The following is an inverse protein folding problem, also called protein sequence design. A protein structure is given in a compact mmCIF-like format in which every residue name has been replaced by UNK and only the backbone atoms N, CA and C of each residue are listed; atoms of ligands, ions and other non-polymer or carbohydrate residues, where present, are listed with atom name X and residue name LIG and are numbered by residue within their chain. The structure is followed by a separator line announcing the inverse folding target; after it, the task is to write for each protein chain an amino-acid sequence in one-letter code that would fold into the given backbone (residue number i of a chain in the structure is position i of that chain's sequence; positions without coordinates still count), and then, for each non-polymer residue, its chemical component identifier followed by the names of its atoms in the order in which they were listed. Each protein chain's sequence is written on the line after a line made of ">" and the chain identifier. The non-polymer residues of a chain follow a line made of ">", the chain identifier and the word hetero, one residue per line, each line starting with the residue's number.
data_IF_855955658675
#
_entry.id   IF_855955658675
#
_cell.length_a   1.000
_cell.length_b   1.000
_cell.length_c   1.000
_cell.angle_alpha   90.00
_cell.angle_beta   90.00
_cell.angle_gamma   90.00
#
_symmetry.space_group_name_H-M   'P 1'
#
loop_
_entity.id
_entity.type
_entity.pdbx_description
1 polymer ?
#
# COMPACT_ATOMS: atom_id res chain seq x y z
N UNK A 1 7.78 -4.01 12.14
CA UNK A 1 7.51 -3.31 13.19
C UNK A 1 6.83 -2.33 12.79
N UNK A 2 5.53 -2.09 13.35
CA UNK A 2 4.17 -1.45 12.89
C UNK A 2 4.83 0.22 13.37
N UNK A 3 4.35 1.09 12.49
CA UNK A 3 4.61 2.77 12.76
C UNK A 3 6.01 2.65 12.90
N UNK A 4 6.68 2.25 12.17
CA UNK A 4 8.17 2.71 12.24
C UNK A 4 8.55 4.13 11.82
N UNK A 5 8.05 5.09 11.78
CA UNK A 5 7.78 6.46 11.48
C UNK A 5 7.48 7.15 12.97
N UNK A 6 7.16 6.72 13.79
CA UNK A 6 6.65 7.07 15.13
C UNK A 6 7.39 6.85 16.09
N UNK A 7 8.64 6.12 15.97
CA UNK A 7 9.91 5.81 16.28
C UNK A 7 11.29 6.50 16.07
N UNK A 8 11.08 7.30 14.56
CA UNK A 8 12.29 7.76 14.34
C UNK A 8 12.95 6.91 13.20
N UNK A 9 12.21 5.55 12.87
CA UNK A 9 12.94 4.54 12.00
C UNK A 9 13.00 4.61 10.56
N UNK A 10 12.30 6.19 10.04
CA UNK A 10 12.33 6.62 8.76
C UNK A 10 13.13 7.41 8.54
N UNK A 11 13.86 8.20 8.01
CA UNK A 11 14.57 8.98 7.62
C UNK A 11 14.29 9.72 6.11
N UNK A 12 13.72 10.51 5.94
CA UNK A 12 13.18 11.08 4.29
C UNK A 12 13.52 12.46 4.30
N UNK A 13 14.38 13.13 2.58
CA UNK A 13 14.69 14.57 1.82
C UNK A 13 15.95 14.24 2.23
N UNK A 14 16.44 12.60 1.66
CA UNK A 14 18.10 12.08 1.45
C UNK A 14 18.53 12.58 0.29
N UNK A 15 18.56 13.99 -0.35
CA UNK A 15 18.98 14.11 -1.72
C UNK A 15 20.64 13.60 -1.97
N UNK A 16 21.18 13.51 -1.14
CA UNK A 16 22.73 12.80 -1.41
C UNK A 16 23.23 11.59 -1.01
N UNK A 17 24.51 11.15 -1.32
CA UNK A 17 25.00 9.55 -0.72
C UNK A 17 25.11 10.11 0.85
N UNK A 18 26.06 11.16 1.20
CA UNK A 18 26.56 11.92 2.42
C UNK A 18 25.65 11.87 3.13
N UNK A 19 24.49 12.02 2.76
CA UNK A 19 23.04 12.43 3.30
C UNK A 19 22.21 11.11 3.87
N UNK A 20 22.21 9.73 3.39
CA UNK A 20 22.06 8.69 3.40
C UNK A 20 23.17 8.35 4.15
N UNK A 21 23.90 8.06 3.86
CA UNK A 21 25.26 7.57 4.92
C UNK A 21 24.92 7.94 6.21
N UNK A 22 25.22 9.11 6.74
CA UNK A 22 24.56 10.19 8.05
C UNK A 22 23.47 9.07 8.89
N UNK A 23 22.27 9.28 8.27
CA UNK A 23 21.01 8.95 8.41
C UNK A 23 21.18 7.19 8.74
N UNK A 24 21.70 6.52 7.63
CA UNK A 24 22.49 4.92 8.09
C UNK A 24 22.74 4.82 9.63
N UNK A 25 24.01 5.73 9.55
CA UNK A 25 24.75 6.06 11.19
C UNK A 25 24.07 6.25 12.30
N UNK A 26 22.88 7.14 11.94
CA UNK A 26 22.13 7.63 13.17
C UNK A 26 21.08 5.84 13.43
N UNK A 27 20.07 5.62 12.70
CA UNK A 27 19.49 4.84 12.85
C UNK A 27 20.20 3.29 13.45
N UNK A 28 21.06 3.30 12.88
CA UNK A 28 22.25 1.80 13.72
C UNK A 28 21.77 0.73 12.68
N UNK A 29 22.45 -0.34 12.80
CA UNK A 29 22.21 -1.82 12.31
C UNK A 29 21.90 -2.02 11.24
N UNK A 30 20.90 -2.79 10.37
CA UNK A 30 20.88 -3.00 9.14
C UNK A 30 19.79 -2.01 8.59
N UNK A 31 20.36 -0.83 7.73
CA UNK A 31 18.99 0.08 6.71
C UNK A 31 18.64 -0.24 5.42
N UNK A 32 17.45 -0.32 5.16
CA UNK A 32 16.81 -0.28 3.68
C UNK A 32 17.18 0.97 3.13
N UNK A 33 17.84 1.05 2.13
CA UNK A 33 17.80 1.90 1.32
C UNK A 33 16.92 2.39 -0.27
N UNK A 34 15.75 2.97 -0.60
CA UNK A 34 14.28 3.10 -0.92
C UNK A 34 15.05 3.97 -2.13
N UNK A 35 14.19 4.18 -3.41
CA UNK A 35 14.33 6.06 -3.76
C UNK A 35 12.90 6.35 -3.76
N UNK A 36 12.78 7.71 -3.45
CA UNK A 36 11.99 8.58 -2.84
C UNK A 36 11.20 8.86 -4.22
N UNK A 37 9.56 8.41 -3.79
CA UNK A 37 8.65 8.31 -5.05
C UNK A 37 7.55 9.70 -4.52
N UNK A 38 7.76 10.91 -5.59
CA UNK A 38 7.55 12.07 -5.57
C UNK A 38 6.29 12.49 -5.97
N UNK A 39 5.73 11.53 -7.07
CA UNK A 39 4.87 11.56 -8.14
C UNK A 39 3.45 10.64 -7.63
N UNK A 40 3.17 10.73 -6.73
CA UNK A 40 1.54 9.94 -6.00
C UNK A 40 0.94 10.84 -6.27
N UNK A 41 -0.30 10.30 -6.86
CA UNK A 41 -2.10 10.56 -7.23
C UNK A 41 -2.58 10.57 -5.69
N UNK A 42 -2.19 9.55 -4.81
CA UNK A 42 -2.98 8.99 -3.67
C UNK A 42 -2.27 7.82 -3.54
N UNK A 43 -2.48 7.30 -1.98
CA UNK A 43 -1.49 6.12 -0.84
C UNK A 43 -3.16 5.66 -0.82
N UNK A 44 -2.75 4.36 -1.13
CA UNK A 44 -3.56 3.43 -0.52
C UNK A 44 -3.31 2.33 0.25
N UNK A 45 -4.11 1.57 1.22
CA UNK A 45 -4.24 0.81 1.80
C UNK A 45 -4.84 -0.71 1.22
N UNK A 46 -4.00 -1.80 1.03
CA UNK A 46 -4.24 -2.60 0.75
C UNK A 46 -3.81 -3.90 1.61
N UNK A 47 -5.12 -4.52 2.23
CA UNK A 47 -4.63 -6.06 3.49
C UNK A 47 -5.34 -6.74 3.00
N UNK A 48 -4.82 -8.34 2.92
CA UNK A 48 -4.68 -9.47 2.41
C UNK A 48 -5.14 -10.23 4.02
N UNK A 49 -6.12 -10.52 4.33
CA UNK A 49 -6.20 -11.28 5.70
C UNK A 49 -6.83 -12.51 6.04
N UNK A 50 -6.44 -13.27 6.53
CA UNK A 50 -7.21 -14.73 6.61
C UNK A 50 -8.49 -14.36 7.98
N UNK A 51 -9.44 -14.95 7.43
CA UNK A 51 -10.68 -14.36 8.26
C UNK A 51 -12.03 -15.67 8.01
N UNK A 52 -11.17 -16.31 9.48
CA UNK A 52 -12.35 -17.60 9.47
C UNK A 52 -13.99 -17.13 10.37
N UNK A 53 -14.84 -17.74 9.96
CA UNK A 53 -15.22 -19.03 8.36
C UNK A 53 -14.99 -18.57 6.96
N UNK A 54 -14.91 -17.34 6.44
CA UNK A 54 -15.16 -16.80 5.78
C UNK A 54 -13.98 -16.75 4.42
N UNK A 55 -12.77 -17.09 5.31
CA UNK A 55 -11.99 -17.11 4.42
C UNK A 55 -10.73 -16.31 4.13
N UNK A 56 -10.26 -15.73 2.81
CA UNK A 56 -9.69 -14.59 2.39
C UNK A 56 -10.34 -12.97 2.33
N UNK A 57 -10.05 -12.07 3.21
CA UNK A 57 -10.98 -10.52 3.16
C UNK A 57 -9.56 -9.87 2.89
N UNK A 58 -10.13 -9.22 1.68
CA UNK A 58 -9.03 -7.99 0.69
C UNK A 58 -9.95 -6.94 1.40
N UNK A 59 -9.04 -5.94 2.19
CA UNK A 59 -9.81 -4.82 2.61
C UNK A 59 -8.64 -3.38 1.25
N UNK A 60 -9.53 -2.98 1.07
CA UNK A 60 -9.15 -1.59 0.10
C UNK A 60 -9.23 -0.43 0.95
N UNK A 61 -8.23 0.73 0.84
CA UNK A 61 -8.68 1.82 1.40
C UNK A 61 -7.82 3.18 1.24
N UNK A 62 -8.30 4.37 1.59
CA UNK A 62 -7.21 4.99 1.35
C UNK A 62 -5.88 4.96 2.37
N UNK A 63 -4.80 5.21 1.76
CA UNK A 63 -3.73 5.18 2.75
C UNK A 63 -2.95 6.48 3.86
N UNK A 64 -1.89 6.31 4.35
CA UNK A 64 -1.02 7.50 5.01
C UNK A 64 -1.74 7.93 6.38
N UNK A 65 -1.64 8.88 7.04
CA UNK A 65 -1.98 9.16 8.42
C UNK A 65 -3.79 9.86 8.49
N UNK A 66 -4.24 10.01 7.26
CA UNK A 66 -5.71 10.04 7.10
C UNK A 66 -6.45 9.05 7.24
N UNK A 67 -6.34 7.80 7.81
CA UNK A 67 -7.10 6.35 7.58
C UNK A 67 -7.60 6.41 8.79
N UNK A 68 -6.83 6.29 9.74
CA UNK A 68 -7.13 6.25 11.18
C UNK A 68 -8.32 7.57 11.87
N UNK A 69 -8.31 8.24 10.94
CA UNK A 69 -9.65 9.36 10.89
C UNK A 69 -10.70 8.93 10.45
N UNK A 70 -11.13 9.00 8.72
CA UNK A 70 -11.64 9.12 8.15
C UNK A 70 -12.24 7.82 7.85
N UNK A 71 -12.16 6.46 8.00
CA UNK A 71 -12.18 4.83 7.44
C UNK A 71 -12.77 4.97 6.66
N UNK A 72 -12.23 5.72 5.20
CA UNK A 72 -12.48 5.43 3.68
C UNK A 72 -11.96 3.85 3.62
N UNK A 73 -12.30 3.01 3.76
CA UNK A 73 -12.52 1.49 3.46
C UNK A 73 -13.45 0.76 2.97
N UNK A 74 -13.33 -0.15 2.02
CA UNK A 74 -14.01 -1.30 1.66
C UNK A 74 -13.56 -2.56 1.64
N UNK A 75 -14.08 -3.94 1.67
CA UNK A 75 -13.86 -5.28 2.13
C UNK A 75 -14.81 -5.73 0.76
N UNK A 76 -13.76 -7.03 0.31
CA UNK A 76 -14.37 -7.92 -0.69
C UNK A 76 -13.87 -9.04 0.02
N UNK A 77 -14.79 -10.25 -0.18
CA UNK A 77 -14.02 -11.83 -0.46
C UNK A 77 -13.50 -12.28 -1.43
N UNK A 78 -12.38 -12.95 -1.16
CA UNK A 78 -11.75 -13.65 -2.25
C UNK A 78 -12.04 -14.92 -2.41
N UNK A 79 -12.57 -15.27 -3.99
CA UNK A 79 -11.02 -14.66 -5.06
C UNK A 79 -11.89 -13.46 -5.58
N UNK A 80 -12.04 -12.12 -5.77
CA UNK A 80 -12.02 -11.03 -6.79
C UNK A 80 -11.40 -11.14 -8.24
N UNK A 81 -12.51 -10.58 -8.96
CA UNK A 81 -11.70 -10.54 -10.53
C UNK A 81 -11.50 -8.56 -10.22
N UNK A 82 -10.65 -8.11 -11.50
CA UNK A 82 -10.47 -7.06 -11.52
C UNK A 82 -11.43 -5.84 -12.09
N UNK A 83 -12.53 -6.07 -11.97
CA UNK A 83 -13.86 -5.39 -12.22
C UNK A 83 -14.40 -4.95 -10.89
N UNK A 84 -14.22 -6.65 -10.10
CA UNK A 84 -14.67 -5.78 -8.90
C UNK A 84 -13.66 -4.86 -7.50
N UNK A 85 -12.30 -5.47 -8.32
CA UNK A 85 -11.62 -4.51 -7.52
C UNK A 85 -11.03 -2.87 -8.19
N UNK A 86 -11.74 -2.66 -9.49
CA UNK A 86 -11.82 -1.33 -9.71
C UNK A 86 -12.87 -0.59 -9.41
N UNK A 87 -14.03 -0.85 -8.90
CA UNK A 87 -15.51 -0.73 -8.60
C UNK A 87 -15.36 -0.34 -7.27
N UNK A 88 -14.37 -1.22 -6.34
CA UNK A 88 -14.32 -1.00 -5.08
C UNK A 88 -13.19 0.34 -4.98
N UNK A 89 -12.52 0.36 -5.62
CA UNK A 89 -11.31 1.27 -5.68
C UNK A 89 -12.16 2.94 -5.88
N UNK A 90 -13.14 2.80 -7.20
CA UNK A 90 -13.83 4.15 -7.45
C UNK A 90 -14.85 4.50 -6.21
N UNK A 91 -15.36 3.47 -5.41
CA UNK A 91 -16.43 3.47 -4.56
C UNK A 91 -15.93 4.30 -3.21
N UNK A 92 -14.30 4.38 -3.08
CA UNK A 92 -13.49 4.69 -2.05
C UNK A 92 -13.77 6.47 -2.12
N UNK A 93 -13.63 7.52 -0.83
CA UNK A 93 -13.54 8.97 -0.39
C UNK A 93 -12.16 8.82 -1.62
N UNK A 94 -11.57 8.44 -1.89
CA UNK A 94 -10.12 8.68 -2.46
C UNK A 94 -10.14 8.50 -4.23
N UNK A 95 -11.20 7.80 -4.95
CA UNK A 95 -11.68 7.28 -5.72
C UNK A 95 -11.63 8.29 -6.76
N UNK A 96 -11.96 9.62 -6.15
CA UNK A 96 -11.97 10.66 -7.46
C UNK A 96 -10.35 11.54 -7.43
N UNK A 97 -9.56 11.27 -6.94
CA UNK A 97 -8.47 11.42 -6.91
C UNK A 97 -7.60 10.59 -8.14
N UNK A 98 -7.61 9.19 -7.96
CA UNK A 98 -7.39 7.97 -9.04
C UNK A 98 -7.40 8.27 -10.47
N UNK A 99 -9.37 9.15 -10.41
CA UNK A 99 -9.80 9.62 -12.02
C UNK A 99 -9.07 10.59 -12.59
N UNK A 100 -8.22 11.31 -11.52
CA UNK A 100 -7.60 12.22 -12.01
C UNK A 100 -8.77 14.00 -11.72
N UNK A 101 -8.62 14.49 -11.62
CA UNK A 101 -8.80 15.92 -9.83
C UNK A 101 -7.88 17.51 -10.52
N UNK A 102 -8.74 18.19 -11.00
CA UNK A 102 -8.57 19.91 -11.15
C UNK A 102 -7.05 20.35 -12.04
N UNK A 103 -6.96 19.38 -13.04
CA UNK A 103 -5.60 19.52 -13.77
C UNK A 103 -4.68 18.49 -13.45
N UNK A 104 -4.72 17.62 -11.91
CA UNK A 104 -3.50 16.76 -11.78
C UNK A 104 -3.76 15.58 -13.06
N UNK A 105 -2.71 15.02 -13.01
CA UNK A 105 -3.01 12.88 -13.61
C UNK A 105 -3.74 12.20 -12.65
N UNK A 106 -4.60 11.69 -13.67
CA UNK A 106 -5.55 10.16 -13.03
C UNK A 106 -3.75 9.52 -12.47
N UNK A 107 -4.58 8.16 -11.59
CA UNK A 107 -3.30 7.29 -11.17
C UNK A 107 -3.73 5.71 -12.42
N UNK A 108 -2.69 5.01 -12.07
CA UNK A 108 -2.94 3.94 -13.28
C UNK A 108 -3.20 2.86 -12.29
N UNK A 109 -4.71 2.86 -12.87
CA UNK A 109 -5.53 2.20 -11.89
C UNK A 109 -5.45 0.00 -12.22
N UNK A 110 -4.86 0.08 -13.80
CA UNK A 110 -4.66 -0.80 -13.38
C UNK A 110 -3.28 -1.69 -12.82
N UNK A 111 -2.57 -0.80 -13.00
CA UNK A 111 -1.24 -1.43 -12.05
C UNK A 111 -1.71 -1.66 -10.95
N UNK A 112 -2.39 -0.72 -9.77
CA UNK A 112 -3.32 -1.02 -8.45
C UNK A 112 -3.84 -2.21 -8.43
N UNK A 113 -4.49 -2.45 -9.89
CA UNK A 113 -5.69 -4.10 -9.99
C UNK A 113 -4.25 -5.53 -10.29
N UNK A 114 -3.11 -5.38 -10.70
CA UNK A 114 -2.11 -5.90 -10.87
C UNK A 114 -1.20 -6.29 -9.63
N UNK A 115 -1.57 -5.23 -7.96
CA UNK A 115 -0.71 -5.79 -7.38
C UNK A 115 -1.63 -6.30 -6.40
N UNK A 116 -3.22 -5.96 -6.72
CA UNK A 116 -3.81 -6.89 -5.39
C UNK A 116 -4.20 -8.42 -6.45
N UNK A 117 -4.19 -8.15 -7.86
CA UNK A 117 -4.26 -9.60 -8.26
C UNK A 117 -3.01 -10.50 -7.86
N UNK A 118 -1.94 -9.95 -7.97
CA UNK A 118 -0.76 -11.08 -7.53
C UNK A 118 -0.63 -11.05 -5.58
N UNK A 119 -1.53 -10.41 -5.04
CA UNK A 119 -1.31 -10.22 -3.76
C UNK A 119 -2.54 -11.38 -3.01
N UNK A 120 -3.70 -11.56 -3.67
CA UNK A 120 -4.39 -12.66 -4.17
C UNK A 120 -3.97 -13.82 -4.65
N UNK A 121 -3.23 -14.20 -5.57
CA UNK A 121 -2.27 -15.43 -5.79
C UNK A 121 -1.52 -15.65 -4.60
N UNK A 122 -0.83 -15.03 -4.12
CA UNK A 122 0.09 -14.97 -3.70
C UNK A 122 -0.83 -16.21 -2.33
N UNK A 123 -1.70 -15.01 -1.61
CA UNK A 123 -1.94 -15.65 -0.06
C UNK A 123 -3.25 -17.04 -0.38
N UNK A 124 -3.86 -17.02 -1.75
CA UNK A 124 -4.30 -18.32 -2.28
C UNK A 124 -3.37 -19.12 -2.49
N UNK A 125 -2.04 -19.02 -2.83
CA UNK A 125 -1.26 -20.08 -3.06
C UNK A 125 0.03 -20.41 -1.82
N UNK A 126 -0.35 -19.84 -0.73
CA UNK A 126 0.25 -19.82 0.63
C UNK A 126 -0.13 -20.19 1.79
N UNK A 127 -0.75 -21.45 2.23
CA UNK A 127 -1.43 -22.02 3.21
C UNK A 127 -0.60 -21.38 4.65
N UNK A 128 0.72 -20.74 4.62
CA UNK A 128 1.43 -20.55 5.97
C UNK A 128 0.88 -18.91 6.29
N UNK A 129 0.13 -18.52 5.33
CA UNK A 129 0.13 -16.67 5.06
C UNK A 129 -1.23 -16.56 6.25
N UNK A 130 -0.96 -15.55 7.19
CA UNK A 130 -2.23 -15.31 7.79
C UNK A 130 -2.32 -13.77 7.25
N UNK A 131 -1.84 -12.83 6.93
CA UNK A 131 -1.78 -11.72 6.29
C UNK A 131 -0.77 -11.40 5.60
N UNK A 132 -1.53 -10.05 4.80
CA UNK A 132 -0.38 -9.19 4.08
C UNK A 132 -0.97 -8.21 3.67
N UNK A 133 -0.45 -6.78 4.46
CA UNK A 133 -0.56 -5.42 4.52
C UNK A 133 0.22 -5.20 3.78
N UNK A 134 -0.13 -4.26 2.92
CA UNK A 134 0.37 -3.19 1.84
C UNK A 134 -0.16 -1.50 2.45
N UNK A 135 0.56 -0.96 3.32
CA UNK A 135 0.54 0.35 3.75
C UNK A 135 1.54 1.58 3.93
N UNK A 136 1.66 2.66 2.83
CA UNK A 136 1.10 2.40 1.69
C UNK A 136 1.48 2.09 0.33
N UNK A 137 0.42 1.53 -0.67
CA UNK A 137 0.64 1.52 -1.66
C UNK A 137 0.74 2.95 -2.36
N UNK A 138 1.46 3.37 -3.49
CA UNK A 138 1.20 4.41 -3.77
C UNK A 138 1.30 4.60 -5.07
N UNK A 139 -0.35 4.90 -5.38
CA UNK A 139 -0.92 4.99 -6.48
C UNK A 139 0.17 5.80 -7.85
N UNK A 140 0.46 5.61 -8.88
CA UNK A 140 1.18 6.65 -9.64
C UNK A 140 0.39 6.77 -10.97
N UNK A 141 1.05 8.19 -11.47
CA UNK A 141 0.00 8.18 -12.57
C UNK A 141 0.74 7.16 -14.12
N UNK A 142 2.32 6.46 -13.85
CA UNK A 142 2.73 5.23 -14.51
C UNK A 142 2.97 4.71 -13.10
N UNK A 143 2.17 3.33 -13.25
CA UNK A 143 2.73 2.12 -12.41
C UNK A 143 2.07 2.51 -10.65
N UNK A 144 2.40 1.95 -9.75
CA UNK A 144 2.09 1.70 -8.56
C UNK A 144 3.39 1.09 -7.72
N UNK A 145 3.55 1.69 -6.58
CA UNK A 145 4.66 1.44 -6.07
C UNK A 145 4.24 0.97 -4.44
N UNK A 146 4.56 -0.25 -4.02
CA UNK A 146 4.73 -1.00 -2.59
C UNK A 146 5.59 -0.06 -1.97
N UNK A 147 5.39 1.07 -0.71
CA UNK A 147 6.66 1.46 -0.48
C UNK A 147 6.35 0.83 1.39
N UNK A 148 5.43 0.01 1.81
CA UNK A 148 6.18 -0.95 3.23
C UNK A 148 4.59 -1.94 2.88
N UNK A 149 5.25 -2.63 3.70
CA UNK A 149 4.48 -3.92 3.57
C UNK A 149 4.70 -5.18 4.37
N UNK A 150 3.70 -5.38 5.44
CA UNK A 150 3.76 -6.36 6.53
C UNK A 150 3.22 -7.83 6.05
N UNK A 151 3.81 -8.63 6.68
CA UNK A 151 3.03 -10.38 6.50
C UNK A 151 3.40 -11.05 7.45
N UNK A 152 2.34 -11.56 8.09
CA UNK A 152 1.98 -12.35 8.76
C UNK A 152 2.04 -13.42 8.31
N UNK A 153 2.85 -14.80 9.06
CA UNK A 153 2.59 -16.25 8.91
C UNK A 153 2.43 -16.65 10.23
N UNK A 154 1.86 -18.08 9.68
CA UNK A 154 2.00 -18.87 11.32
C UNK A 154 3.32 -19.20 11.68
#
# INVERSE_FOLDING_TARGET
>A
MVHKSDVGGVVLDLCDAGAVAAAAGRLGGRVLVEEYVEDSVAELLVDIRREPPVGWLLTLGAGGSLVEVVRDTTSLLLPVDADDVRRALVGLGVGPLLSGHRGRPAADVDAIIAVVERLQRLVLERPDLVEVEVNPLLARPSGAVVADALVTIE
#
